data_IF_675593468411
#
_entry.id   IF_675593468411
#
_cell.length_a   1.000
_cell.length_b   1.000
_cell.length_c   1.000
_cell.angle_alpha   90.00
_cell.angle_beta   90.00
_cell.angle_gamma   90.00
#
_symmetry.space_group_name_H-M   'P 1'
#
loop_
_entity.id
_entity.type
_entity.pdbx_description
1 polymer ?
#
# COMPACT_ATOMS: atom_id res chain seq x y z
N UNK A 1 36.56 -21.43 -5.41
CA UNK A 1 35.86 -19.97 -5.58
C UNK A 1 33.97 -20.10 -6.08
N UNK A 2 33.47 -21.36 -5.73
CA UNK A 2 31.87 -21.36 -6.30
C UNK A 2 30.73 -20.99 -5.00
N UNK A 3 31.79 -20.78 -3.80
CA UNK A 3 30.65 -21.15 -2.21
C UNK A 3 30.22 -19.59 -2.16
N UNK A 4 30.72 -18.87 -2.65
CA UNK A 4 29.88 -17.40 -2.26
C UNK A 4 28.86 -16.69 -3.46
N UNK A 5 28.58 -17.57 -4.46
CA UNK A 5 27.34 -17.46 -5.17
C UNK A 5 26.11 -18.24 -4.46
N UNK A 6 26.17 -19.20 -4.00
CA UNK A 6 25.24 -20.01 -3.53
C UNK A 6 24.53 -19.21 -2.27
N UNK A 7 25.54 -18.54 -1.63
CA UNK A 7 25.26 -17.74 0.02
C UNK A 7 24.71 -16.42 -0.83
N UNK A 8 24.99 -15.43 -1.66
CA UNK A 8 24.29 -14.52 -2.11
C UNK A 8 22.94 -14.52 -2.53
N UNK A 9 22.40 -15.81 -3.36
CA UNK A 9 21.14 -15.94 -3.81
C UNK A 9 20.51 -16.81 -2.93
N UNK A 10 21.63 -17.52 -1.83
CA UNK A 10 20.38 -17.73 -0.87
C UNK A 10 19.56 -16.61 -0.01
N UNK A 11 21.00 -15.67 0.34
CA UNK A 11 20.56 -14.26 0.85
C UNK A 11 19.20 -13.93 0.36
N UNK A 12 19.13 -13.37 -0.69
CA UNK A 12 18.12 -12.85 -1.31
C UNK A 12 16.87 -13.77 -1.44
N UNK A 13 16.48 -15.19 -1.56
CA UNK A 13 15.63 -15.79 -1.37
C UNK A 13 15.31 -15.81 0.05
N UNK A 14 15.38 -15.85 1.02
CA UNK A 14 15.58 -15.48 2.48
C UNK A 14 14.75 -13.97 2.69
N UNK A 15 15.88 -13.16 1.45
CA UNK A 15 15.10 -11.75 1.74
C UNK A 15 13.52 -11.52 0.97
N UNK A 16 13.56 -12.25 0.18
CA UNK A 16 11.81 -12.66 -0.20
C UNK A 16 11.37 -13.20 0.12
N UNK A 17 11.30 -13.89 1.11
CA UNK A 17 10.43 -14.78 1.94
C UNK A 17 10.21 -14.01 3.61
N UNK A 18 11.27 -13.17 3.74
CA UNK A 18 10.86 -11.69 5.07
C UNK A 18 9.83 -10.83 4.35
N UNK A 19 10.26 -10.68 3.32
CA UNK A 19 9.44 -9.46 2.29
C UNK A 19 7.59 -10.44 2.64
N UNK A 20 7.64 -11.44 2.18
CA UNK A 20 6.27 -12.09 2.23
C UNK A 20 5.63 -11.88 3.21
N UNK A 21 6.38 -11.90 4.21
CA UNK A 21 5.92 -12.43 6.01
C UNK A 21 5.45 -11.12 6.38
N UNK A 22 6.32 -10.19 6.03
CA UNK A 22 6.44 -8.62 6.44
C UNK A 22 5.30 -8.07 5.45
N UNK A 23 4.67 -8.75 4.31
CA UNK A 23 3.53 -7.79 4.06
C UNK A 23 2.45 -8.03 4.19
N UNK A 24 2.47 -9.57 4.50
CA UNK A 24 1.22 -10.65 5.25
C UNK A 24 0.72 -10.36 6.80
N UNK A 25 2.12 -9.52 7.88
CA UNK A 25 1.53 -9.12 9.07
C UNK A 25 1.17 -7.93 9.00
N UNK A 26 1.38 -6.76 7.34
CA UNK A 26 1.44 -5.69 7.50
C UNK A 26 2.24 -4.70 8.26
N UNK A 27 3.41 -5.42 8.49
CA UNK A 27 4.52 -4.59 8.87
C UNK A 27 5.19 -3.57 7.79
N UNK A 28 4.56 -2.68 6.95
CA UNK A 28 5.09 -1.81 5.88
C UNK A 28 5.45 -0.89 5.90
N UNK A 29 6.20 -0.62 7.58
CA UNK A 29 7.27 -0.24 8.08
C UNK A 29 8.69 -0.61 7.84
N UNK A 30 8.62 -2.17 6.99
CA UNK A 30 10.00 -2.89 6.95
C UNK A 30 10.38 -2.95 5.77
N UNK A 31 9.35 -2.74 5.22
CA UNK A 31 9.63 -2.34 3.04
C UNK A 31 10.52 -1.43 2.76
N UNK A 32 10.86 -0.31 3.23
CA UNK A 32 12.05 0.58 3.04
C UNK A 32 13.10 -0.28 3.42
N UNK A 33 13.42 -1.04 4.31
CA UNK A 33 14.50 -1.48 4.97
C UNK A 33 14.80 -2.98 3.82
N UNK A 34 14.07 -3.35 3.79
CA UNK A 34 13.99 -4.60 2.34
C UNK A 34 14.34 -4.50 1.73
N UNK A 35 13.79 -2.78 1.09
CA UNK A 35 14.52 -2.54 -0.39
C UNK A 35 15.62 -2.07 -0.62
N UNK A 36 16.16 -1.53 0.77
CA UNK A 36 17.57 -1.36 0.75
C UNK A 36 18.98 -2.45 0.42
N UNK A 37 18.22 -3.83 1.59
CA UNK A 37 18.89 -4.71 1.27
C UNK A 37 19.07 -5.40 -0.09
N UNK A 38 17.87 -5.36 -0.45
CA UNK A 38 17.54 -6.12 -1.77
C UNK A 38 18.86 -5.34 -3.14
N UNK A 39 18.25 -3.73 -2.77
CA UNK A 39 20.01 -3.15 -3.77
C UNK A 39 21.11 -3.34 -3.04
N UNK A 40 21.42 -3.53 -2.12
CA UNK A 40 22.79 -3.65 -1.63
C UNK A 40 23.15 -5.41 -2.05
N UNK A 41 22.27 -6.15 -2.16
CA UNK A 41 22.79 -7.44 -2.78
C UNK A 41 22.54 -7.89 -3.76
N UNK A 42 21.67 -6.92 -4.71
CA UNK A 42 21.68 -6.46 -6.14
C UNK A 42 23.27 -5.77 -6.53
N UNK A 43 23.25 -5.01 -6.35
CA UNK A 43 24.63 -4.26 -6.12
C UNK A 43 25.79 -4.49 -6.37
N UNK A 44 26.23 -5.60 -5.22
CA UNK A 44 27.20 -6.63 -4.96
C UNK A 44 27.84 -6.97 -6.48
N UNK A 45 29.07 -6.74 -6.61
CA UNK A 45 29.96 -7.15 -7.97
C UNK A 45 30.05 -8.72 -8.20
N UNK A 46 29.64 -9.13 -7.05
CA UNK A 46 29.77 -10.95 -7.03
C UNK A 46 28.67 -11.42 -7.98
N UNK A 47 27.49 -10.72 -8.29
CA UNK A 47 26.78 -11.85 -9.03
C UNK A 47 27.30 -12.71 -10.38
N UNK A 48 27.85 -13.70 -10.00
CA UNK A 48 27.65 -14.63 -10.79
C UNK A 48 26.62 -14.96 -11.46
N UNK A 49 26.19 -15.26 -12.58
CA UNK A 49 25.13 -15.11 -13.18
C UNK A 49 24.32 -16.73 -12.60
N UNK A 50 23.19 -16.57 -11.79
CA UNK A 50 23.23 -17.92 -10.91
C UNK A 50 22.48 -18.49 -12.31
N UNK A 51 22.41 -20.07 -11.80
CA UNK A 51 21.63 -21.09 -12.99
C UNK A 51 19.97 -21.24 -13.06
N UNK A 52 19.84 -21.23 -14.50
CA UNK A 52 18.06 -20.66 -14.89
C UNK A 52 17.35 -21.60 -14.00
N UNK A 53 17.29 -22.25 -13.42
CA UNK A 53 16.33 -23.60 -12.04
C UNK A 53 16.50 -21.81 -11.19
N UNK A 54 17.14 -21.47 -10.53
CA UNK A 54 17.43 -20.75 -9.37
C UNK A 54 16.70 -19.24 -9.67
N UNK A 55 17.36 -18.62 -11.10
CA UNK A 55 16.62 -17.45 -11.56
C UNK A 55 14.86 -17.44 -11.38
N UNK A 56 14.61 -18.72 -12.13
CA UNK A 56 13.43 -18.86 -12.43
C UNK A 56 12.44 -18.72 -10.56
N UNK A 57 13.10 -19.45 -10.23
CA UNK A 57 12.74 -19.49 -8.31
C UNK A 57 12.41 -18.49 -7.83
N UNK A 58 13.81 -17.41 -7.63
CA UNK A 58 13.69 -15.78 -7.07
C UNK A 58 12.59 -14.88 -8.18
N UNK A 59 12.63 -15.30 -10.02
CA UNK A 59 11.67 -14.24 -10.09
C UNK A 59 10.12 -14.92 -10.29
N UNK A 60 9.69 -16.24 -9.78
CA UNK A 60 8.57 -16.56 -9.09
C UNK A 60 8.34 -15.84 -7.30
N UNK A 61 9.34 -16.03 -6.88
CA UNK A 61 9.16 -15.24 -5.36
C UNK A 61 8.68 -14.24 -5.85
N UNK A 62 9.81 -13.08 -6.30
CA UNK A 62 9.45 -12.21 -6.05
C UNK A 62 8.01 -11.42 -6.98
N UNK A 63 7.43 -12.02 -8.40
CA UNK A 63 6.84 -11.90 -8.88
C UNK A 63 5.24 -11.91 -7.70
N UNK A 64 5.30 -13.02 -7.13
CA UNK A 64 3.94 -13.37 -6.02
C UNK A 64 4.18 -12.27 -4.96
N UNK A 65 5.42 -11.71 -4.51
CA UNK A 65 5.80 -10.43 -3.51
C UNK A 65 5.12 -9.19 -3.99
N UNK A 66 5.69 -8.73 -5.16
CA UNK A 66 5.10 -7.94 -5.73
C UNK A 66 3.35 -7.89 -6.32
N UNK A 67 3.13 -8.80 -6.53
CA UNK A 67 1.31 -8.92 -6.40
C UNK A 67 0.43 -8.80 -5.16
N UNK A 68 1.29 -9.15 -4.18
CA UNK A 68 0.76 -8.77 -2.42
C UNK A 68 1.29 -7.71 -1.98
N UNK A 69 2.27 -6.90 -2.66
CA UNK A 69 2.17 -5.52 -1.96
C UNK A 69 1.34 -4.65 -2.71
N UNK A 70 1.52 -5.04 -4.01
CA UNK A 70 -0.18 -4.21 -5.02
C UNK A 70 -1.31 -4.37 -4.68
N UNK A 71 -1.65 -5.72 -4.07
CA UNK A 71 -2.94 -5.59 -3.25
C UNK A 71 -3.08 -5.24 -1.98
N UNK A 72 -2.08 -4.78 -1.00
CA UNK A 72 -2.14 -4.49 0.32
C UNK A 72 -2.46 -2.86 -0.19
N UNK A 73 -1.73 -2.60 -0.98
CA UNK A 73 -1.68 -0.75 -1.13
C UNK A 73 -2.96 -0.56 -1.89
N UNK A 74 -3.60 -1.21 -2.38
CA UNK A 74 -4.65 -1.27 -3.02
C UNK A 74 -5.84 -1.36 -1.73
N UNK A 75 -5.55 -2.32 -1.03
CA UNK A 75 -6.38 -2.44 0.16
C UNK A 75 -6.32 -1.05 1.74
N UNK A 76 -5.30 -1.03 1.83
CA UNK A 76 -5.01 0.60 2.20
C UNK A 76 -5.58 1.57 1.70
N UNK A 77 -5.36 2.21 0.16
CA UNK A 77 -6.38 2.89 -0.45
C UNK A 77 -7.75 2.86 0.18
N UNK A 78 -8.51 2.15 -0.44
CA UNK A 78 -9.94 1.75 -0.42
C UNK A 78 -10.41 2.06 1.19
N UNK A 79 -9.27 1.83 2.19
CA UNK A 79 -9.94 1.53 3.50
C UNK A 79 -9.56 3.77 4.08
N UNK A 80 -8.51 4.10 3.31
CA UNK A 80 -8.32 5.79 3.38
C UNK A 80 -9.55 6.17 3.01
N UNK A 81 -9.99 5.91 1.65
CA UNK A 81 -10.88 6.51 0.94
C UNK A 81 -12.19 6.63 1.79
N UNK A 82 -12.63 5.09 2.17
CA UNK A 82 -13.93 5.39 3.12
C UNK A 82 -13.70 6.13 4.23
N UNK A 83 -12.65 5.81 4.88
CA UNK A 83 -12.43 6.91 6.14
C UNK A 83 -12.21 8.56 6.04
N UNK A 84 -12.36 9.06 4.75
CA UNK A 84 -11.99 10.21 3.90
C UNK A 84 -13.51 10.48 3.71
N UNK A 85 -14.45 9.64 3.20
CA UNK A 85 -16.15 9.83 2.58
C UNK A 85 -16.69 9.75 4.08
N UNK A 86 -16.83 8.88 5.43
CA UNK A 86 -16.89 9.05 6.54
C UNK A 86 -16.61 10.61 7.65
N UNK A 87 -15.40 10.79 7.12
CA UNK A 87 -15.39 11.56 8.21
C UNK A 87 -15.64 13.46 7.35
N UNK A 88 -15.76 13.12 5.87
CA UNK A 88 -16.23 14.68 5.33
C UNK A 88 -17.97 14.59 5.43
N UNK A 89 -18.38 12.82 5.30
CA UNK A 89 -19.53 13.27 4.67
C UNK A 89 -20.13 13.78 3.79
N UNK A 90 -21.41 13.16 3.10
CA UNK A 90 -21.79 13.81 2.07
C UNK A 90 -22.28 15.42 2.47
N UNK A 91 -21.46 16.36 1.58
CA UNK A 91 -21.14 17.56 2.57
C UNK A 91 -22.98 18.02 2.06
N UNK A 92 -23.81 18.57 2.45
CA UNK A 92 -24.76 19.39 2.06
C UNK A 92 -25.73 18.34 1.36
N UNK A 93 -26.45 17.73 2.07
CA UNK A 93 -27.78 17.56 0.84
C UNK A 93 -28.66 18.28 0.39
N UNK A 94 -28.69 18.30 -0.49
CA UNK A 94 -29.70 19.63 -1.28
C UNK A 94 -30.72 18.75 -1.81
N UNK A 95 -31.90 18.77 -1.12
CA UNK A 95 -33.25 18.42 -1.33
C UNK A 95 -33.83 19.71 -1.40
N UNK A 96 -34.48 19.10 -3.05
CA UNK A 96 -35.77 19.98 -3.47
C UNK A 96 -37.31 20.18 -2.61
N UNK A 97 -37.43 21.02 -1.99
CA UNK A 97 -38.65 21.30 -1.46
C UNK A 97 -40.15 21.33 -2.40
N UNK A 98 -41.34 20.39 -1.86
CA UNK A 98 -42.49 20.34 -2.51
C UNK A 98 -42.97 21.28 -3.67
N UNK A 99 -42.23 22.73 -3.72
CA UNK A 99 -42.27 23.87 -3.82
C UNK A 99 -41.17 24.10 -4.79
N UNK A 100 -40.41 23.85 -5.30
CA UNK A 100 -38.84 23.86 -6.15
C UNK A 100 -38.18 24.42 -5.62
N UNK A 101 -37.94 24.68 -4.37
CA UNK A 101 -36.97 25.30 -3.28
C UNK A 101 -35.63 24.68 -2.75
N UNK A 102 -34.67 24.95 -3.23
CA UNK A 102 -33.59 24.51 -2.63
C UNK A 102 -33.33 24.42 -1.32
N UNK A 103 -33.43 23.20 -0.78
CA UNK A 103 -33.32 23.04 0.81
C UNK A 103 -32.28 22.25 1.18
N UNK A 104 -30.64 22.99 1.26
CA UNK A 104 -29.65 22.23 2.28
C UNK A 104 -29.88 21.31 3.93
N UNK A 105 -30.48 20.11 3.11
CA UNK A 105 -30.43 19.22 4.69
C UNK A 105 -28.82 18.68 4.56
N UNK A 106 -28.42 19.19 6.43
CA UNK A 106 -26.70 18.47 6.97
C UNK A 106 -25.72 19.90 6.47
N UNK A 107 -25.79 20.63 7.56
CA UNK A 107 -24.71 21.66 7.44
C UNK A 107 -24.69 22.20 9.15
N UNK A 108 -23.72 22.67 9.56
CA UNK A 108 -24.30 22.92 11.41
C UNK A 108 -25.20 24.42 11.25
N UNK A 109 -26.06 24.56 11.95
CA UNK A 109 -27.09 25.46 11.69
C UNK A 109 -25.86 26.56 12.03
N UNK A 110 -25.70 27.21 10.68
CA UNK A 110 -25.23 29.09 11.01
C UNK A 110 -26.79 29.53 11.92
N UNK A 111 -26.86 29.97 13.03
CA UNK A 111 -27.21 30.96 13.71
C UNK A 111 -28.23 31.99 12.94
N UNK A 112 -29.27 32.07 12.42
CA UNK A 112 -29.86 33.02 12.38
C UNK A 112 -30.27 33.62 13.14
N UNK A 113 -29.76 34.83 13.87
CA UNK A 113 -30.09 35.73 15.31
C UNK A 113 -30.81 36.45 14.01
N UNK A 114 -32.23 36.50 14.32
CA UNK A 114 -33.45 37.49 13.78
C UNK A 114 -33.53 38.47 15.12
N UNK A 115 -32.68 39.67 14.60
CA UNK A 115 -33.33 41.02 15.50
C UNK A 115 -34.60 40.87 15.41
N UNK A 116 -35.52 41.08 16.21
CA UNK A 116 -36.88 41.76 16.11
C UNK A 116 -36.58 42.85 17.01
N UNK A 117 -36.47 43.94 16.45
CA UNK A 117 -37.08 45.24 17.15
C UNK A 117 -37.18 46.35 15.86
#
# INVERSE_FOLDING_TARGET
MHSDTFHTTDALEDLLDKERAAILDGALKDMGRIAREKEMLLGQQNLTAPDRKTLDRLRRKAGRNQQLLAAAIRGVRTVAARLNTLRNGPGEMNTYDRTGQRSTLGGKPKGALQHRA
#
